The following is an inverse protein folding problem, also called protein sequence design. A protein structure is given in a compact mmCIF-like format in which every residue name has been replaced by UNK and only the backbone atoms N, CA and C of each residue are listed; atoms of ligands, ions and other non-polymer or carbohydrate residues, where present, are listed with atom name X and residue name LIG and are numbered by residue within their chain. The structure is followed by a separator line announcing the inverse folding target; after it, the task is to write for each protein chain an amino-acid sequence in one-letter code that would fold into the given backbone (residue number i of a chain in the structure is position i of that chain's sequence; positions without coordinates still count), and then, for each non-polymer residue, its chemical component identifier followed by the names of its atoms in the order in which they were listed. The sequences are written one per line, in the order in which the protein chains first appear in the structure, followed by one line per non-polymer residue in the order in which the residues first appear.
data_IF_150335883278
#
_entry.id   IF_150335883278
#
_cell.length_a   1.000
_cell.length_b   1.000
_cell.length_c   1.000
_cell.angle_alpha   90.00
_cell.angle_beta   90.00
_cell.angle_gamma   90.00
#
_symmetry.space_group_name_H-M   'P 1'
#
loop_
_entity.id
_entity.type
_entity.pdbx_description
1 polymer ?
#
# COMPACT_ATOMS: atom_id res chain seq x y z
N UNK A 1 46.29 46.20 44.63
CA UNK A 1 45.97 44.97 44.52
C UNK A 1 45.01 44.50 44.33
N UNK A 2 44.07 44.47 43.08
CA UNK A 2 42.68 43.93 43.00
C UNK A 2 43.07 43.41 41.87
N UNK A 3 42.59 41.90 41.75
CA UNK A 3 42.00 41.02 40.65
C UNK A 3 40.56 40.62 40.79
N UNK A 4 40.20 41.12 39.85
CA UNK A 4 38.94 40.40 39.27
C UNK A 4 38.91 39.19 38.54
N UNK A 5 38.89 38.01 38.89
CA UNK A 5 38.74 37.08 38.36
C UNK A 5 37.20 36.99 37.68
N UNK A 6 37.10 36.47 36.63
CA UNK A 6 35.92 36.28 35.93
C UNK A 6 35.93 34.91 35.48
N UNK A 7 34.57 34.12 36.47
CA UNK A 7 34.00 33.09 35.93
C UNK A 7 32.84 32.80 34.66
N UNK A 8 33.69 32.15 33.97
CA UNK A 8 32.58 32.00 32.89
C UNK A 8 31.89 30.08 33.11
N UNK A 9 30.20 30.69 33.19
CA UNK A 9 29.48 29.47 33.21
C UNK A 9 29.54 29.43 32.01
N UNK A 10 29.47 27.88 31.00
CA UNK A 10 29.49 27.62 30.33
C UNK A 10 27.77 26.52 30.11
N UNK A 11 26.72 27.21 29.56
CA UNK A 11 25.48 26.77 29.76
C UNK A 11 25.48 25.63 28.15
N UNK A 12 25.50 24.24 28.78
CA UNK A 12 25.57 23.39 27.51
C UNK A 12 23.66 22.84 27.12
N UNK A 13 23.23 23.87 25.98
CA UNK A 13 22.05 23.45 25.72
C UNK A 13 22.34 22.25 24.90
N UNK A 14 21.48 20.81 25.27
CA UNK A 14 21.12 19.66 24.87
C UNK A 14 19.90 20.02 23.82
N UNK A 15 20.38 20.22 22.27
CA UNK A 15 19.19 20.22 21.51
C UNK A 15 18.34 18.73 21.05
N UNK A 16 17.19 18.15 21.84
CA UNK A 16 16.84 17.28 21.60
C UNK A 16 16.21 17.39 19.69
N UNK A 17 16.83 16.69 18.92
CA UNK A 17 16.19 16.24 17.84
C UNK A 17 15.09 15.66 17.68
N UNK A 18 13.73 16.57 17.96
CA UNK A 18 12.66 15.94 17.22
C UNK A 18 12.82 15.14 15.41
N UNK A 19 12.64 14.04 16.06
CA UNK A 19 12.23 13.08 14.67
C UNK A 19 11.33 13.85 13.44
N UNK A 20 11.41 14.12 12.36
CA UNK A 20 10.69 14.47 11.09
C UNK A 20 9.39 13.50 11.46
N UNK A 21 8.10 14.07 12.04
CA UNK A 21 6.79 12.93 11.70
C UNK A 21 6.68 13.02 10.27
N UNK A 22 7.06 11.52 9.87
CA UNK A 22 6.79 11.36 8.56
C UNK A 22 4.70 11.72 8.42
N UNK A 23 4.65 12.58 7.30
CA UNK A 23 2.95 12.85 7.19
C UNK A 23 2.40 11.18 6.69
N UNK A 24 1.71 11.14 7.93
CA UNK A 24 0.68 9.80 7.57
C UNK A 24 -0.37 10.18 6.58
N UNK A 25 -0.25 9.01 5.81
CA UNK A 25 -1.37 9.01 4.88
C UNK A 25 -2.47 8.83 5.33
N UNK A 26 -3.99 9.56 5.09
CA UNK A 26 -5.41 9.24 5.30
C UNK A 26 -5.62 7.52 5.25
N UNK A 27 -6.05 7.62 6.45
CA UNK A 27 -6.82 5.59 6.38
C UNK A 27 -7.16 5.43 4.74
N UNK A 28 -8.04 5.96 3.87
CA UNK A 28 -8.24 5.89 3.21
C UNK A 28 -7.28 6.07 1.77
N UNK A 29 -6.02 6.07 2.16
CA UNK A 29 -4.47 6.22 1.30
C UNK A 29 -3.59 5.31 1.86
N UNK A 30 -4.26 4.50 2.58
CA UNK A 30 -3.08 3.32 3.71
C UNK A 30 -3.28 1.82 3.33
N UNK A 31 -3.01 1.13 2.33
CA UNK A 31 -3.23 -0.09 2.54
C UNK A 31 -2.62 -1.04 3.61
N UNK A 32 -2.58 -2.24 4.07
CA UNK A 32 -2.64 -2.75 5.10
C UNK A 32 -2.80 -4.84 4.64
N UNK A 33 -1.13 -5.54 4.94
CA UNK A 33 -1.53 -6.49 4.96
C UNK A 33 -1.14 -7.00 6.25
N UNK A 34 -1.87 -7.93 7.13
CA UNK A 34 -1.46 -8.93 8.20
C UNK A 34 -1.73 -10.37 8.51
N UNK A 35 -3.39 -10.60 7.85
CA UNK A 35 -3.52 -11.52 7.06
C UNK A 35 -4.07 -11.97 6.32
N UNK A 36 -4.86 -13.31 5.62
CA UNK A 36 -5.74 -13.86 4.41
C UNK A 36 -7.09 -13.01 4.94
N UNK A 37 -7.39 -12.69 6.04
CA UNK A 37 -8.44 -12.01 6.25
C UNK A 37 -8.16 -10.68 7.25
N UNK A 38 -7.72 -9.64 7.33
CA UNK A 38 -7.49 -8.92 7.99
C UNK A 38 -6.07 -7.93 7.00
N UNK A 39 -6.97 -7.18 5.88
CA UNK A 39 -6.20 -6.69 5.22
C UNK A 39 -6.94 -5.45 4.28
N UNK A 40 -6.27 -4.68 3.75
CA UNK A 40 -7.01 -3.41 3.28
C UNK A 40 -5.75 -3.07 1.44
N UNK A 41 -6.69 -2.99 0.39
CA UNK A 41 -6.34 -2.51 -1.12
C UNK A 41 -6.98 -1.64 -1.22
N UNK A 42 -5.92 -1.16 -2.28
CA UNK A 42 -6.63 0.20 -3.08
C UNK A 42 -7.94 -0.46 -4.33
N UNK A 43 -8.96 0.10 -4.57
CA UNK A 43 -9.90 -0.11 -5.56
C UNK A 43 -10.24 1.21 -6.26
N UNK A 44 -11.17 1.39 -6.89
CA UNK A 44 -12.35 2.10 -7.39
C UNK A 44 -12.70 2.51 -6.61
N UNK A 45 -13.05 4.38 -6.19
CA UNK A 45 -13.80 5.09 -5.64
C UNK A 45 -15.40 4.63 -6.17
N UNK A 46 -15.90 4.73 -7.35
CA UNK A 46 -16.70 4.91 -8.06
C UNK A 46 -17.10 3.35 -8.63
N UNK A 47 -18.05 3.04 -8.67
CA UNK A 47 -18.91 1.67 -8.59
C UNK A 47 -18.51 1.19 -10.24
N UNK A 48 -18.45 0.03 -10.94
CA UNK A 48 -18.26 -0.54 -12.25
C UNK A 48 -17.19 0.09 -13.01
N UNK A 49 -15.80 0.54 -12.23
CA UNK A 49 -14.83 1.58 -12.69
C UNK A 49 -13.64 0.29 -13.26
N UNK A 50 -13.03 0.40 -14.48
CA UNK A 50 -11.82 -0.31 -14.60
C UNK A 50 -10.59 0.62 -13.71
N UNK A 51 -10.01 -0.04 -13.61
CA UNK A 51 -8.56 0.06 -12.89
C UNK A 51 -7.76 1.73 -13.18
N UNK A 52 -7.65 1.40 -14.92
CA UNK A 52 -6.48 2.41 -15.33
C UNK A 52 -7.66 3.38 -15.53
N UNK A 53 -9.38 3.39 -15.84
CA UNK A 53 -9.94 4.77 -15.71
C UNK A 53 -9.95 5.30 -13.89
N UNK A 54 -9.64 4.60 -13.08
CA UNK A 54 -9.73 4.88 -11.45
C UNK A 54 -8.36 5.56 -11.47
N UNK A 55 -7.31 6.12 -12.12
CA UNK A 55 -6.04 6.01 -11.94
C UNK A 55 -6.09 7.53 -11.94
N UNK A 56 -6.80 7.99 -11.39
CA UNK A 56 -6.88 9.59 -11.92
C UNK A 56 -7.39 10.29 -9.98
N UNK A 57 -6.95 11.73 -9.56
CA UNK A 57 -6.88 12.20 -8.47
C UNK A 57 -8.39 12.03 -8.06
N UNK A 58 -8.38 11.37 -7.18
CA UNK A 58 -9.39 11.08 -6.09
C UNK A 58 -10.22 9.58 -6.95
N UNK A 59 -10.02 9.34 -7.67
CA UNK A 59 -10.84 8.37 -8.84
C UNK A 59 -10.53 6.86 -7.75
N UNK A 60 -9.67 6.80 -6.81
CA UNK A 60 -9.16 5.20 -6.09
C UNK A 60 -9.39 5.93 -4.43
N UNK A 61 -9.70 5.10 -3.54
CA UNK A 61 -9.87 4.70 -2.40
C UNK A 61 -9.77 2.94 -1.91
N UNK A 62 -8.71 3.39 -0.36
CA UNK A 62 -8.90 1.80 0.11
C UNK A 62 -9.71 1.18 0.84
N UNK A 63 -9.84 -0.25 0.26
CA UNK A 63 -11.16 -0.49 0.85
C UNK A 63 -10.38 -2.00 1.58
N UNK A 64 -11.11 -2.07 3.09
CA UNK A 64 -10.79 -3.00 4.23
C UNK A 64 -11.51 -4.20 4.03
N UNK A 65 -11.25 -5.51 4.49
CA UNK A 65 -12.01 -6.43 5.31
C UNK A 65 -12.10 -5.38 6.81
N UNK A 66 -13.70 -6.72 7.36
CA UNK A 66 -14.20 -6.13 8.38
C UNK A 66 -13.22 -5.76 9.46
N UNK A 67 -11.93 -6.97 9.59
CA UNK A 67 -11.20 -7.16 10.72
C UNK A 67 -10.38 -6.27 10.74
N UNK A 68 -10.06 -5.46 9.30
CA UNK A 68 -8.87 -4.42 9.13
C UNK A 68 -9.35 -2.94 8.63
N UNK A 69 -10.50 -2.64 8.90
CA UNK A 69 -11.45 -0.97 8.85
C UNK A 69 -11.32 -0.51 10.32
N UNK A 70 -10.61 0.56 9.93
CA UNK A 70 -10.72 1.95 10.58
C UNK A 70 -11.10 2.80 11.02
N UNK A 71 -11.42 3.09 9.86
CA UNK A 71 -12.26 4.51 9.62
C UNK A 71 -13.60 4.60 8.38
N UNK A 72 -14.25 5.25 8.28
CA UNK A 72 -15.59 5.41 7.62
C UNK A 72 -15.17 5.98 6.15
N UNK A 73 -14.08 6.73 5.94
CA UNK A 73 -13.45 6.90 4.67
C UNK A 73 -12.86 6.30 3.54
N UNK A 74 -12.63 4.32 4.81
CA UNK A 74 -12.18 3.23 3.88
C UNK A 74 -13.50 2.89 3.58
N UNK A 75 -13.58 2.22 2.64
CA UNK A 75 -14.11 0.99 1.85
C UNK A 75 -14.57 -0.08 2.34
N UNK A 76 -15.34 -0.72 2.85
CA UNK A 76 -15.40 -2.41 3.09
C UNK A 76 -15.75 -3.74 2.24
N UNK A 77 -14.57 -4.46 1.81
CA UNK A 77 -14.81 -5.83 1.29
C UNK A 77 -16.24 -6.54 1.65
N UNK A 78 -16.87 -6.91 0.43
CA UNK A 78 -17.63 -8.19 0.58
C UNK A 78 -16.73 -9.15 1.32
N UNK A 79 -17.94 -9.56 2.42
CA UNK A 79 -16.75 -10.91 2.78
C UNK A 79 -16.48 -12.54 1.65
N UNK A 80 -17.34 -12.13 0.63
CA UNK A 80 -16.60 -13.10 -0.41
C UNK A 80 -16.05 -12.89 -1.54
N UNK A 81 -15.15 -11.90 -1.47
CA UNK A 81 -14.33 -10.76 -2.06
C UNK A 81 -13.27 -11.84 -2.69
N UNK A 82 -12.65 -12.40 -2.02
CA UNK A 82 -11.79 -13.74 -2.03
C UNK A 82 -12.79 -15.07 -2.30
N UNK A 83 -12.24 -15.75 -3.63
CA UNK A 83 -12.60 -16.68 -3.50
C UNK A 83 -11.75 -18.06 -3.30
N UNK A 84 -10.39 -17.17 -3.05
CA UNK A 84 -9.27 -18.37 -2.41
C UNK A 84 -8.00 -16.94 -2.50
N UNK A 85 -7.92 -16.82 -1.49
CA UNK A 85 -6.36 -15.87 -1.02
C UNK A 85 -5.29 -16.53 -0.27
N UNK A 86 -4.16 -16.74 -0.65
CA UNK A 86 -3.15 -16.77 0.08
C UNK A 86 -1.86 -16.06 0.61
N UNK A 87 -1.79 -15.65 1.70
CA UNK A 87 -1.27 -14.84 2.47
C UNK A 87 0.03 -15.39 2.77
N UNK A 88 1.36 -14.57 2.43
CA UNK A 88 2.71 -15.20 2.52
C UNK A 88 3.75 -13.86 3.51
N UNK A 89 4.39 -14.47 3.93
CA UNK A 89 5.42 -12.84 4.79
C UNK A 89 6.82 -13.76 4.33
N UNK A 90 7.88 -12.87 4.30
CA UNK A 90 9.10 -13.53 3.72
C UNK A 90 10.04 -12.48 3.89
N UNK A 91 11.40 -12.73 3.33
CA UNK A 91 12.35 -11.84 3.31
C UNK A 91 12.67 -11.67 1.47
N UNK A 92 13.24 -10.83 0.80
CA UNK A 92 13.97 -10.65 -0.67
C UNK A 92 15.41 -11.03 -0.17
N UNK A 93 15.97 -10.55 -1.32
CA UNK A 93 17.32 -10.95 -2.16
C UNK A 93 17.88 -10.28 -1.22
N UNK A 94 18.31 -9.12 -0.66
CA UNK A 94 18.81 -8.14 0.41
C UNK A 94 18.75 -8.35 1.89
N UNK A 95 17.79 -9.40 2.36
CA UNK A 95 17.27 -9.84 3.22
C UNK A 95 16.14 -9.14 3.70
N UNK A 96 15.49 -7.74 3.37
CA UNK A 96 14.52 -7.06 4.02
C UNK A 96 13.12 -7.64 3.45
N UNK A 97 12.35 -6.99 4.89
CA UNK A 97 11.36 -8.20 4.76
C UNK A 97 9.85 -7.91 3.40
N UNK A 98 9.07 -8.72 3.49
CA UNK A 98 7.66 -8.76 2.71
C UNK A 98 6.84 -9.21 2.94
N UNK A 99 5.49 -8.81 3.13
CA UNK A 99 4.10 -9.59 2.92
C UNK A 99 2.96 -9.47 1.42
N UNK A 100 2.44 -10.01 1.26
CA UNK A 100 1.70 -10.25 -0.15
C UNK A 100 0.14 -10.99 0.32
N UNK A 101 -0.15 -10.72 -0.14
CA UNK A 101 -1.60 -11.89 -0.93
C UNK A 101 -1.75 -12.07 -2.32
N UNK A 102 -2.03 -13.23 -2.78
CA UNK A 102 -2.38 -13.60 -3.86
C UNK A 102 -3.25 -14.45 -4.31
N UNK A 103 -4.47 -14.87 -5.12
CA UNK A 103 -5.67 -15.09 -5.16
C UNK A 103 -6.70 -14.78 -6.46
N UNK A 104 -7.99 -15.81 -6.22
CA UNK A 104 -8.86 -15.36 -7.09
C UNK A 104 -10.07 -14.73 -6.62
N UNK A 105 -10.36 -13.60 -7.46
CA UNK A 105 -11.70 -12.73 -6.63
C UNK A 105 -12.71 -13.31 -6.68
N UNK A 106 -13.90 -12.75 -6.35
CA UNK A 106 -15.17 -13.27 -7.11
C UNK A 106 -15.64 -12.29 -7.63
N UNK A 107 -15.94 -12.69 -8.89
CA UNK A 107 -17.04 -11.38 -10.12
C UNK A 107 -18.38 -10.40 -8.79
N UNK A 108 -18.41 -9.47 -9.47
CA UNK A 108 -19.75 -9.11 -8.38
C UNK A 108 -19.48 -7.77 -7.52
N UNK A 109 -18.43 -7.77 -7.07
CA UNK A 109 -17.81 -6.84 -6.45
C UNK A 109 -17.95 -5.58 -7.01
N UNK A 110 -19.02 -4.58 -6.50
CA UNK A 110 -19.70 -3.31 -7.42
C UNK A 110 -18.86 -2.11 -7.57
N UNK A 111 -17.43 -2.15 -7.28
CA UNK A 111 -16.60 -1.15 -7.47
C UNK A 111 -15.35 -1.46 -8.82
N UNK A 112 -15.79 -2.85 -8.90
CA UNK A 112 -14.90 -3.17 -9.84
C UNK A 112 -15.86 -3.66 -11.60
N UNK A 113 -15.21 -3.34 -12.79
CA UNK A 113 -15.77 -3.94 -13.80
C UNK A 113 -15.19 -5.52 -13.92
N UNK A 114 -16.22 -6.47 -14.24
CA UNK A 114 -16.20 -7.21 -14.19
C UNK A 114 -15.52 -8.20 -15.39
N UNK A 115 -15.55 -7.08 -16.78
CA UNK A 115 -14.54 -7.21 -17.77
C UNK A 115 -13.26 -6.93 -18.18
N UNK A 116 -12.92 -5.87 -17.27
CA UNK A 116 -11.65 -4.82 -17.27
C UNK A 116 -10.27 -5.87 -17.30
N UNK A 117 -9.57 -6.08 -17.83
CA UNK A 117 -8.37 -6.23 -18.13
C UNK A 117 -7.61 -6.38 -16.82
N UNK A 118 -7.74 -5.15 -16.21
CA UNK A 118 -7.15 -4.82 -15.04
C UNK A 118 -6.01 -4.00 -15.05
N UNK A 119 -4.77 -3.50 -13.38
CA UNK A 119 -4.58 -2.73 -13.70
C UNK A 119 -3.68 -2.42 -12.51
N UNK A 120 -2.66 -1.28 -12.18
CA UNK A 120 -1.53 -1.47 -11.12
C UNK A 120 -1.80 -0.14 -10.54
N UNK A 121 -2.07 -0.58 -8.97
CA UNK A 121 -1.71 0.34 -7.72
C UNK A 121 -0.24 0.45 -7.23
N UNK A 122 0.20 1.48 -6.41
CA UNK A 122 1.73 1.18 -6.26
C UNK A 122 1.94 2.59 -5.32
N UNK A 123 2.83 2.68 -4.09
CA UNK A 123 3.47 3.42 -3.81
C UNK A 123 4.44 4.70 -4.59
N UNK A 124 4.92 4.33 -5.55
CA UNK A 124 6.55 4.93 -6.27
C UNK A 124 6.59 5.47 -7.43
N UNK A 125 4.97 4.79 -8.60
CA UNK A 125 4.95 5.32 -9.76
C UNK A 125 4.13 5.97 -9.95
N UNK A 126 3.53 6.49 -10.98
CA UNK A 126 3.08 7.18 -11.66
C UNK A 126 3.66 9.28 -11.77
N UNK A 127 3.06 9.98 -12.01
CA UNK A 127 3.78 11.34 -12.41
C UNK A 127 4.11 11.73 -11.28
N UNK A 128 6.04 11.57 -11.03
CA UNK A 128 6.79 12.32 -10.73
C UNK A 128 6.96 11.24 -9.26
N UNK A 129 6.80 9.70 -9.59
CA UNK A 129 7.22 8.58 -8.57
C UNK A 129 6.20 8.85 -7.51
N UNK A 130 5.10 9.66 -7.29
CA UNK A 130 3.92 9.97 -5.81
C UNK A 130 3.64 8.55 -5.55
N UNK A 131 3.17 7.04 -6.87
CA UNK A 131 2.70 6.42 -6.11
C UNK A 131 1.30 7.20 -7.30
N UNK A 132 0.23 5.55 -7.44
CA UNK A 132 -0.79 5.85 -7.52
C UNK A 132 -2.11 4.70 -7.23
N UNK A 133 -2.33 5.55 -5.71
CA UNK A 133 -3.07 6.81 -5.69
C UNK A 133 -1.87 7.51 -5.25
N UNK A 134 -2.01 8.75 -5.23
CA UNK A 134 -0.91 9.92 -4.80
C UNK A 134 -0.07 9.97 -3.29
N UNK A 135 0.53 9.55 -2.78
CA UNK A 135 0.98 9.56 -1.72
C UNK A 135 0.60 8.30 -0.80
N UNK A 136 -0.22 7.78 -1.22
CA UNK A 136 -0.53 6.13 -1.01
C UNK A 136 0.69 5.48 0.01
N UNK A 137 0.58 4.45 1.13
CA UNK A 137 1.57 3.99 1.50
C UNK A 137 1.25 2.48 2.54
N UNK A 138 2.16 1.60 2.46
CA UNK A 138 1.57 0.34 2.80
C UNK A 138 1.60 0.57 4.36
N UNK A 139 1.02 0.23 5.50
CA UNK A 139 0.88 0.35 6.70
C UNK A 139 2.35 -0.81 7.19
N UNK A 140 3.50 -0.11 7.48
CA UNK A 140 4.87 -0.65 8.43
C UNK A 140 5.65 -1.12 7.04
N UNK A 141 5.48 -0.57 5.97
CA UNK A 141 6.63 -1.10 4.75
C UNK A 141 6.74 0.20 4.10
N UNK A 142 7.98 -0.17 3.13
CA UNK A 142 8.49 1.39 2.60
C UNK A 142 7.65 1.47 1.07
N UNK A 143 7.29 0.40 -0.01
CA UNK A 143 6.77 -0.04 -0.71
C UNK A 143 5.71 -1.23 -0.81
N UNK A 144 4.87 -0.65 -1.43
CA UNK A 144 3.90 -1.76 -2.14
C UNK A 144 3.22 -1.26 -3.63
N UNK A 145 2.83 -3.13 -4.14
CA UNK A 145 2.38 -2.84 -5.29
C UNK A 145 1.29 -3.62 -5.71
N UNK A 146 0.33 -3.56 -6.20
CA UNK A 146 -1.01 -3.57 -6.15
C UNK A 146 -1.12 -4.53 -7.72
N UNK A 147 -1.80 -5.45 -7.79
CA UNK A 147 -2.68 -5.46 -9.39
C UNK A 147 -3.85 -6.40 -8.78
N UNK A 148 -4.88 -5.71 -10.08
CA UNK A 148 -6.68 -6.41 -9.67
C UNK A 148 -6.61 -6.62 -11.40
N UNK A 149 -7.12 -7.78 -11.79
CA UNK A 149 -7.65 -8.10 -12.86
C UNK A 149 -9.06 -9.50 -13.23
N UNK A 150 -10.30 -8.33 -13.18
CA UNK A 150 -11.20 -8.83 -12.72
C UNK A 150 -11.82 -9.71 -13.67
N UNK A 151 -11.00 -8.95 -15.30
CA UNK A 151 -11.90 -10.04 -16.50
C UNK A 151 -11.29 -11.86 -15.87
N UNK A 152 -10.49 -11.61 -15.34
CA UNK A 152 -9.70 -13.25 -15.27
C UNK A 152 -9.47 -13.74 -13.90
N UNK A 153 -10.41 -12.80 -12.77
CA UNK A 153 -10.68 -13.04 -11.63
C UNK A 153 -9.54 -13.47 -10.57
N UNK A 154 -8.73 -12.65 -11.02
CA UNK A 154 -7.33 -12.09 -9.98
C UNK A 154 -7.00 -10.94 -9.29
N UNK A 155 -6.23 -10.90 -7.98
CA UNK A 155 -5.73 -9.80 -7.72
C UNK A 155 -4.10 -10.59 -6.62
N UNK A 156 -3.68 -9.30 -6.66
CA UNK A 156 -2.26 -9.77 -5.71
C UNK A 156 -2.12 -8.06 -5.31
N UNK A 157 -1.20 -8.46 -4.18
CA UNK A 157 -0.81 -6.96 -3.33
C UNK A 157 0.62 -7.29 -2.30
N UNK A 158 1.43 -6.61 -2.63
CA UNK A 158 2.81 -7.09 -1.92
C UNK A 158 3.19 -5.42 -0.94
N UNK A 159 3.60 -5.34 -0.05
CA UNK A 159 4.25 -5.12 0.75
C UNK A 159 5.82 -4.76 1.04
N UNK A 160 6.52 -4.05 0.54
CA UNK A 160 7.93 -4.40 0.75
C UNK A 160 8.54 -3.34 1.41
N UNK A 161 10.18 -3.99 1.78
CA UNK A 161 10.95 -2.60 2.32
C UNK A 161 12.06 -2.33 1.61
N UNK A 162 12.35 -3.36 0.80
CA UNK A 162 12.89 -3.18 -0.49
C UNK A 162 12.27 -2.36 -1.53
N UNK A 163 12.54 -1.69 -2.18
CA UNK A 163 12.21 -1.36 -3.72
C UNK A 163 12.42 -2.56 -4.74
N UNK A 164 13.24 -3.12 -4.67
CA UNK A 164 13.17 -4.37 -5.51
C UNK A 164 12.95 -5.56 -5.14
N UNK A 165 11.84 -5.69 -4.44
CA UNK A 165 11.13 -7.19 -3.78
C UNK A 165 9.59 -6.83 -4.02
N UNK A 166 9.56 -5.10 -4.78
CA UNK A 166 7.90 -4.80 -5.23
C UNK A 166 8.57 -4.37 -6.62
N UNK A 167 8.20 -4.88 -7.93
CA UNK A 167 8.92 -4.96 -8.93
C UNK A 167 7.14 -3.63 -9.13
N UNK A 168 7.91 -2.46 -9.90
CA UNK A 168 6.46 -1.54 -10.22
C UNK A 168 7.07 -1.23 -11.72
N UNK A 169 7.69 -2.23 -12.71
CA UNK A 169 8.12 -2.20 -13.95
C UNK A 169 7.33 -2.74 -14.50
N UNK A 170 6.65 -3.67 -14.89
CA UNK A 170 5.43 -4.37 -15.11
C UNK A 170 4.19 -4.61 -15.54
N UNK A 171 3.34 -3.31 -15.24
CA UNK A 171 2.35 -2.90 -15.41
C UNK A 171 1.19 -3.66 -15.95
N UNK A 172 1.61 -4.14 -17.36
CA UNK A 172 0.69 -5.21 -18.00
C UNK A 172 1.50 -6.63 -17.82
N UNK A 173 1.94 -7.04 -17.10
CA UNK A 173 2.79 -8.61 -17.13
C UNK A 173 1.81 -9.37 -16.50
N UNK A 174 0.73 -8.60 -15.47
CA UNK A 174 -0.24 -9.85 -14.63
C UNK A 174 0.31 -10.17 -13.51
N UNK A 175 -0.76 -10.43 -12.53
CA UNK A 175 -0.37 -10.72 -11.56
C UNK A 175 0.76 -12.00 -10.99
N UNK A 176 0.61 -13.23 -11.94
CA UNK A 176 1.78 -13.95 -11.75
C UNK A 176 2.77 -13.36 -11.79
N UNK A 177 3.39 -12.38 -12.90
CA UNK A 177 4.19 -12.14 -13.32
C UNK A 177 5.16 -11.10 -12.28
N UNK A 178 4.11 -10.37 -11.83
CA UNK A 178 4.57 -8.99 -10.60
C UNK A 178 4.93 -9.77 -9.33
N UNK A 179 3.56 -10.30 -8.93
CA UNK A 179 4.04 -11.34 -7.26
C UNK A 179 3.36 -12.25 -8.07
N UNK A 180 4.55 -13.31 -7.46
CA UNK A 180 4.61 -15.18 -7.39
C UNK A 180 3.52 -15.39 -6.65
N UNK A 181 3.19 -16.33 -6.72
CA UNK A 181 2.00 -17.05 -5.88
C UNK A 181 1.12 -18.21 -6.17
N UNK A 182 0.07 -18.21 -5.14
CA UNK A 182 -1.09 -19.02 -5.68
C UNK A 182 -1.88 -18.58 -6.00
N UNK A 183 -3.18 -18.44 -7.41
CA UNK A 183 -4.03 -17.74 -8.10
C UNK A 183 -4.86 -19.48 -8.87
#
# INVERSE_FOLDING_TARGET
MMRLSSALLVLSATLALASPLQPRAAPDNTVLIESATKYCMVMPRKAHTDIGDSETPGGMRVYCSASARTDNSQGLFPDSFWKKVTYKSGTGKKGKKYVQLTGRINKGFSQLNDNDGGGQYDSSGGAGGKGNPQGSVCKGYAHYVQLVEPDVSRACIRCCQDYDDCPLDKDTAGCPSVIPGTY
#
